data_IF_752038539436
#
_entry.id   IF_752038539436
#
_cell.length_a   1.000
_cell.length_b   1.000
_cell.length_c   1.000
_cell.angle_alpha   90.00
_cell.angle_beta   90.00
_cell.angle_gamma   90.00
#
_symmetry.space_group_name_H-M   'P 1'
#
loop_
_entity.id
_entity.type
_entity.pdbx_description
1 polymer ?
#
# COMPACT_ATOMS: atom_id res chain seq x y z
N UNK A 1 -11.35 -20.21 -0.06
CA UNK A 1 -12.52 -20.66 0.11
C UNK A 1 -12.94 -20.28 1.54
N UNK A 2 -14.68 -20.64 2.00
CA UNK A 2 -15.12 -20.56 3.12
C UNK A 2 -14.05 -21.50 4.08
N UNK A 3 -13.62 -22.50 3.88
CA UNK A 3 -13.33 -23.74 4.67
C UNK A 3 -12.21 -22.49 5.43
N UNK A 4 -11.14 -22.38 4.38
CA UNK A 4 -9.51 -21.37 4.74
C UNK A 4 -9.95 -20.32 5.84
N UNK A 5 -11.26 -19.46 5.70
CA UNK A 5 -11.50 -18.62 6.28
C UNK A 5 -12.15 -18.37 7.52
N UNK A 6 -12.48 -19.74 7.97
CA UNK A 6 -12.73 -20.44 9.35
C UNK A 6 -11.74 -21.07 10.06
N UNK A 7 -11.01 -21.61 9.52
CA UNK A 7 -9.34 -22.72 9.48
C UNK A 7 -8.43 -20.84 10.64
N UNK A 8 -8.13 -19.83 9.59
CA UNK A 8 -7.29 -18.68 9.45
C UNK A 8 -7.89 -18.38 10.88
N UNK A 9 -8.97 -18.15 11.08
CA UNK A 9 -9.75 -17.06 12.41
C UNK A 9 -9.50 -17.87 13.61
N UNK A 10 -10.10 -19.34 13.83
CA UNK A 10 -9.40 -20.40 14.40
C UNK A 10 -8.15 -19.78 14.73
N UNK A 11 -7.20 -20.33 14.09
CA UNK A 11 -5.73 -19.82 14.36
C UNK A 11 -5.48 -19.13 15.17
N UNK A 12 -6.31 -17.76 14.86
CA UNK A 12 -6.27 -16.23 15.50
C UNK A 12 -6.39 -16.17 16.40
N UNK A 13 -7.56 -16.63 16.67
CA UNK A 13 -8.50 -17.16 17.93
C UNK A 13 -7.62 -17.42 18.94
N UNK A 14 -7.16 -18.74 18.66
CA UNK A 14 -6.04 -19.64 19.70
C UNK A 14 -4.91 -19.44 20.01
N UNK A 15 -4.68 -18.12 19.09
CA UNK A 15 -3.24 -17.29 19.73
C UNK A 15 -3.48 -16.13 20.74
N UNK A 16 -4.51 -15.39 20.22
CA UNK A 16 -4.74 -14.50 20.83
C UNK A 16 -4.34 -13.92 22.36
N UNK A 17 -4.58 -14.90 23.09
CA UNK A 17 -4.43 -14.94 24.84
C UNK A 17 -3.08 -15.20 24.99
N UNK A 18 -2.19 -15.96 24.49
CA UNK A 18 -0.84 -15.99 24.32
C UNK A 18 0.16 -15.04 23.67
N UNK A 19 0.81 -14.56 24.79
CA UNK A 19 2.27 -13.74 24.56
C UNK A 19 3.38 -15.41 23.91
N UNK A 20 2.94 -16.29 24.28
CA UNK A 20 3.81 -17.34 23.43
C UNK A 20 3.30 -18.47 23.76
N UNK A 21 3.39 -19.52 22.36
CA UNK A 21 2.68 -21.18 22.41
C UNK A 21 3.60 -21.81 21.58
N UNK A 22 3.50 -23.26 22.58
CA UNK A 22 4.48 -24.07 21.39
C UNK A 22 3.53 -24.63 20.60
N UNK A 23 4.25 -25.19 19.43
CA UNK A 23 3.86 -25.28 18.37
C UNK A 23 3.56 -26.70 18.04
N UNK A 24 3.73 -27.54 19.49
CA UNK A 24 3.40 -29.15 19.14
C UNK A 24 1.87 -29.08 19.42
N UNK A 25 1.41 -28.37 20.77
CA UNK A 25 0.43 -28.27 21.48
C UNK A 25 -0.73 -27.41 20.09
N UNK A 26 -0.27 -26.68 19.32
CA UNK A 26 -1.23 -26.39 18.81
C UNK A 26 -1.72 -27.01 17.93
N UNK A 27 -0.20 -27.75 16.95
CA UNK A 27 -0.80 -28.83 15.90
C UNK A 27 -1.62 -29.85 16.31
N UNK A 28 -1.59 -30.37 17.65
CA UNK A 28 -2.32 -31.64 17.82
C UNK A 28 -3.94 -30.89 18.11
N UNK A 29 -4.04 -29.74 18.55
CA UNK A 29 -5.14 -29.02 18.82
C UNK A 29 -5.51 -28.73 17.48
N UNK A 30 -5.28 -28.52 15.94
CA UNK A 30 -5.42 -28.33 14.97
C UNK A 30 -5.32 -29.40 14.04
N UNK A 31 -4.81 -30.63 14.48
CA UNK A 31 -5.55 -31.99 14.17
C UNK A 31 -4.18 -32.43 12.59
N UNK A 32 -3.04 -31.28 12.93
CA UNK A 32 -1.90 -31.14 11.71
C UNK A 32 -0.52 -31.21 12.19
N UNK A 33 0.21 -31.58 10.93
CA UNK A 33 1.72 -31.52 11.04
C UNK A 33 2.40 -29.75 12.33
N UNK A 34 3.70 -30.50 12.71
CA UNK A 34 4.29 -29.09 13.14
C UNK A 34 4.68 -28.20 11.89
N UNK A 35 5.54 -28.93 11.15
CA UNK A 35 5.84 -28.25 9.34
C UNK A 35 4.62 -27.67 9.11
N UNK A 36 3.60 -28.35 8.48
CA UNK A 36 1.97 -27.11 8.10
C UNK A 36 2.04 -26.04 8.91
N UNK A 37 1.75 -26.55 9.93
CA UNK A 37 1.03 -25.12 11.00
C UNK A 37 2.43 -24.30 10.77
N UNK A 38 3.51 -24.52 10.18
CA UNK A 38 4.50 -23.44 10.41
C UNK A 38 4.31 -22.72 9.11
N UNK A 39 3.89 -23.53 8.05
CA UNK A 39 3.55 -22.44 6.95
C UNK A 39 2.33 -22.12 7.20
N UNK A 40 1.05 -22.39 7.74
CA UNK A 40 -0.30 -21.49 7.41
C UNK A 40 0.15 -20.29 8.41
N UNK A 41 1.18 -20.59 10.05
CA UNK A 41 1.31 -19.46 10.50
C UNK A 41 2.01 -18.27 9.75
N UNK A 42 2.82 -18.90 8.71
CA UNK A 42 4.01 -17.97 7.88
C UNK A 42 3.55 -17.46 7.48
N UNK A 43 2.14 -18.05 6.69
CA UNK A 43 1.28 -17.29 5.92
C UNK A 43 0.49 -16.26 6.53
N UNK A 44 -0.13 -16.36 7.70
CA UNK A 44 -1.06 -15.79 8.55
C UNK A 44 -0.05 -14.22 8.89
N UNK A 45 1.09 -14.34 8.78
CA UNK A 45 1.88 -13.38 10.03
C UNK A 45 2.47 -12.51 8.20
N UNK A 46 2.49 -13.26 7.16
CA UNK A 46 3.30 -12.12 6.20
C UNK A 46 1.53 -11.52 5.71
N UNK A 47 0.54 -12.13 5.82
CA UNK A 47 -0.78 -11.08 5.76
C UNK A 47 -1.44 -10.08 7.23
N UNK A 48 -0.18 -10.15 8.01
CA UNK A 48 -0.41 -9.26 8.93
C UNK A 48 -1.88 -9.24 9.69
N UNK A 49 -2.04 -10.84 9.69
CA UNK A 49 -3.58 -11.25 10.36
C UNK A 49 -2.92 -11.44 12.02
N UNK A 50 -1.96 -11.99 12.12
CA UNK A 50 -1.09 -12.51 13.21
C UNK A 50 0.38 -11.74 13.66
N UNK A 51 0.21 -10.74 14.14
CA UNK A 51 1.56 -9.93 15.23
C UNK A 51 2.36 -11.19 15.63
N UNK A 52 2.75 -12.34 15.42
CA UNK A 52 4.51 -12.83 15.71
C UNK A 52 5.40 -13.26 14.99
N UNK A 53 6.24 -14.26 15.71
CA UNK A 53 7.61 -14.41 15.38
C UNK A 53 7.10 -16.39 15.35
N UNK A 54 7.81 -16.83 14.60
CA UNK A 54 8.28 -18.18 14.44
C UNK A 54 9.54 -18.83 15.39
N UNK A 55 9.89 -19.04 15.85
CA UNK A 55 11.28 -19.52 16.39
C UNK A 55 11.06 -21.09 15.90
N UNK A 56 11.35 -21.45 14.76
CA UNK A 56 11.47 -22.97 13.80
C UNK A 56 12.65 -23.54 14.30
N UNK A 57 13.42 -23.32 15.20
CA UNK A 57 14.19 -23.90 15.90
C UNK A 57 13.80 -24.97 17.22
N UNK A 58 13.08 -23.91 18.03
CA UNK A 58 12.27 -24.46 19.62
C UNK A 58 10.71 -24.68 19.16
N UNK A 59 10.38 -24.53 18.01
CA UNK A 59 8.89 -24.31 17.89
C UNK A 59 8.10 -23.70 18.72
N UNK A 60 8.62 -22.63 18.75
CA UNK A 60 7.62 -21.63 19.72
C UNK A 60 7.36 -20.88 18.70
N UNK A 61 6.18 -20.25 18.73
CA UNK A 61 5.24 -18.76 18.42
C UNK A 61 5.62 -18.05 19.93
N UNK A 62 6.05 -16.99 18.92
CA UNK A 62 6.33 -15.09 19.79
C UNK A 62 5.17 -14.29 19.53
N UNK A 63 4.45 -13.50 20.54
CA UNK A 63 3.89 -12.78 20.13
C UNK A 63 4.80 -11.60 19.94
N UNK A 64 5.03 -10.78 18.55
CA UNK A 64 5.21 -9.23 18.08
C UNK A 64 4.68 -8.20 18.92
N UNK A 65 5.41 -7.80 19.95
CA UNK A 65 5.56 -6.09 20.38
C UNK A 65 5.51 -5.39 19.39
N UNK A 66 4.96 -5.09 19.17
CA UNK A 66 5.12 -3.34 18.19
C UNK A 66 5.12 -2.04 18.77
N UNK A 67 6.70 -1.05 18.89
CA UNK A 67 6.05 0.17 19.72
C UNK A 67 5.50 0.83 18.85
N UNK A 68 4.27 0.95 19.46
CA UNK A 68 3.35 2.03 18.81
C UNK A 68 3.71 3.36 18.76
N UNK A 69 4.88 3.83 19.75
CA UNK A 69 5.23 4.88 19.42
C UNK A 69 6.35 5.41 18.16
N UNK A 70 7.09 4.51 18.12
CA UNK A 70 7.94 4.34 16.84
C UNK A 70 7.83 4.21 15.99
N UNK A 71 6.28 3.18 15.43
CA UNK A 71 5.68 3.29 14.13
C UNK A 71 4.91 4.50 13.88
N UNK A 72 4.26 5.45 14.76
CA UNK A 72 3.68 6.32 14.35
C UNK A 72 4.61 7.36 13.95
N UNK A 73 5.87 7.49 14.98
CA UNK A 73 6.98 8.57 14.29
C UNK A 73 7.05 8.35 12.91
N UNK A 74 7.67 7.51 12.98
CA UNK A 74 8.55 6.40 11.40
C UNK A 74 7.24 6.72 10.42
N UNK A 75 5.92 6.94 10.40
CA UNK A 75 4.66 7.12 9.49
C UNK A 75 4.42 8.60 9.13
N UNK A 76 4.60 9.60 10.55
CA UNK A 76 4.20 10.41 10.28
C UNK A 76 5.83 11.23 9.35
N UNK A 77 6.98 10.60 9.90
CA UNK A 77 8.11 11.50 8.90
C UNK A 77 8.28 11.20 7.62
N UNK A 78 7.54 9.91 7.12
CA UNK A 78 7.66 9.76 5.84
C UNK A 78 6.64 10.61 5.02
N UNK A 79 5.41 10.54 5.67
CA UNK A 79 4.25 11.45 5.19
C UNK A 79 4.63 12.63 5.23
N UNK A 80 5.55 13.50 5.78
CA UNK A 80 5.90 14.47 5.89
C UNK A 80 7.17 14.96 4.91
N UNK A 81 7.93 14.02 4.52
CA UNK A 81 8.71 14.06 2.96
C UNK A 81 8.27 14.12 2.19
N UNK A 82 6.83 12.99 1.75
CA UNK A 82 5.99 13.07 0.89
C UNK A 82 5.43 14.27 0.32
N UNK A 83 4.75 14.58 1.21
CA UNK A 83 4.41 16.12 1.31
C UNK A 83 5.17 17.07 0.66
N UNK A 84 6.41 17.52 1.79
CA UNK A 84 7.31 18.07 0.92
C UNK A 84 7.70 17.88 -0.36
N UNK A 85 8.18 16.88 -0.90
CA UNK A 85 8.23 16.52 -2.29
C UNK A 85 7.02 16.84 -3.18
N UNK A 86 5.70 16.51 -2.70
CA UNK A 86 4.68 16.92 -3.63
C UNK A 86 4.22 18.46 -3.73
N UNK A 87 4.79 19.22 -2.11
CA UNK A 87 4.47 20.56 -2.43
C UNK A 87 5.87 20.91 -3.75
N UNK A 88 6.54 20.62 -3.52
CA UNK A 88 7.94 21.70 -4.59
C UNK A 88 7.38 20.87 -6.43
N UNK A 89 6.92 19.86 -6.26
CA UNK A 89 6.58 19.74 -7.60
C UNK A 89 5.43 19.94 -7.92
N UNK A 90 4.38 20.66 -7.48
CA UNK A 90 3.33 21.47 -7.60
C UNK A 90 3.63 22.73 -7.68
N UNK A 91 5.02 23.30 -6.94
CA UNK A 91 4.97 24.66 -7.11
C UNK A 91 6.05 24.64 -8.48
N UNK A 92 7.04 23.61 -9.05
CA UNK A 92 7.64 23.71 -10.46
C UNK A 92 6.82 23.60 -10.84
N UNK A 93 5.40 23.06 -11.56
CA UNK A 93 4.39 22.72 -12.09
C UNK A 93 3.70 24.07 -12.42
N UNK A 94 3.47 24.61 -11.71
CA UNK A 94 2.52 25.95 -11.47
C UNK A 94 3.46 27.14 -12.39
N UNK A 95 4.81 26.77 -12.00
CA UNK A 95 6.05 27.82 -12.62
C UNK A 95 6.46 27.41 -14.07
N UNK A 96 6.18 26.23 -14.60
CA UNK A 96 6.34 25.65 -15.53
C UNK A 96 5.25 26.30 -16.74
N UNK A 97 3.99 26.49 -16.35
CA UNK A 97 2.76 26.58 -16.63
C UNK A 97 3.03 28.54 -16.75
N UNK A 98 3.25 29.21 -15.68
CA UNK A 98 3.34 30.30 -15.85
C UNK A 98 4.01 31.36 -16.68
N UNK A 99 4.77 30.17 -17.36
CA UNK A 99 5.84 31.00 -18.04
C UNK A 99 5.72 30.25 -19.65
N UNK A 100 4.63 29.40 -19.91
CA UNK A 100 4.20 28.55 -21.06
C UNK A 100 5.44 27.96 -21.73
N UNK A 101 5.84 27.56 -21.03
CA UNK A 101 6.51 25.70 -20.93
C UNK A 101 5.94 25.17 -21.14
N UNK A 102 5.71 24.62 -22.57
CA UNK A 102 4.58 23.27 -22.76
C UNK A 102 5.27 22.71 -24.33
N UNK A 103 5.43 21.08 -23.92
CA UNK A 103 5.56 20.49 -25.20
C UNK A 103 4.43 20.82 -26.28
N UNK A 104 5.09 21.10 -27.42
CA UNK A 104 4.13 21.61 -28.40
C UNK A 104 4.19 20.23 -29.57
N UNK A 105 3.41 19.79 -29.92
CA UNK A 105 3.09 18.63 -31.28
C UNK A 105 4.06 19.10 -32.05
N UNK A 106 4.51 17.58 -32.36
CA UNK A 106 5.52 17.90 -33.66
C UNK A 106 4.33 18.63 -34.98
N UNK A 107 5.50 19.09 -35.98
CA UNK A 107 5.01 19.42 -37.14
C UNK A 107 3.74 18.18 -37.73
N UNK A 108 3.19 17.61 -38.11
CA UNK A 108 2.44 16.92 -38.99
C UNK A 108 3.20 17.13 -40.62
N UNK A 109 4.48 16.41 -40.69
CA UNK A 109 4.62 16.52 -42.38
C UNK A 109 3.51 16.18 -43.41
N UNK A 110 3.20 16.89 -44.43
CA UNK A 110 2.60 16.14 -45.37
C UNK A 110 1.49 16.00 -45.37
N UNK A 111 0.24 17.17 -45.57
CA UNK A 111 -1.04 17.20 -46.33
C UNK A 111 -1.38 18.49 -47.21
N UNK A 112 -0.54 18.99 -48.25
CA UNK A 112 -1.27 20.12 -49.04
C UNK A 112 -3.02 19.73 -49.12
N UNK A 113 -3.78 20.98 -48.82
CA UNK A 113 -5.09 20.73 -49.20
C UNK A 113 -5.87 21.92 -48.64
N UNK A 114 -5.67 23.15 -49.39
CA UNK A 114 -5.86 24.95 -49.91
C UNK A 114 -7.48 24.90 -48.93
N UNK A 115 -7.82 26.09 -48.87
CA UNK A 115 -9.54 27.29 -48.54
C UNK A 115 -10.05 27.37 -47.72
N UNK A 116 -9.79 28.17 -46.67
CA UNK A 116 -10.46 29.16 -46.17
C UNK A 116 -10.30 30.12 -45.27
N UNK A 117 -10.89 31.45 -45.20
CA UNK A 117 -10.85 32.52 -44.54
C UNK A 117 -12.11 32.73 -44.02
N UNK A 118 -12.68 32.47 -42.44
CA UNK A 118 -13.67 33.08 -41.84
C UNK A 118 -13.92 33.70 -40.43
N UNK A 119 -13.67 34.45 -40.47
CA UNK A 119 -14.36 35.35 -39.03
C UNK A 119 -14.92 34.34 -37.71
N UNK A 120 -15.26 34.86 -36.74
CA UNK A 120 -15.56 36.21 -36.39
C UNK A 120 -15.53 36.02 -34.66
N UNK A 121 -14.96 37.03 -33.60
CA UNK A 121 -15.12 36.85 -32.18
C UNK A 121 -16.51 36.50 -31.81
N UNK A 122 -16.50 35.93 -30.58
CA UNK A 122 -17.44 36.32 -29.38
C UNK A 122 -16.85 36.10 -27.94
N UNK A 123 -17.39 37.01 -27.52
CA UNK A 123 -16.96 37.57 -25.84
C UNK A 123 -17.88 36.52 -25.44
N UNK A 124 -17.26 35.82 -24.23
CA UNK A 124 -18.30 35.70 -22.73
C UNK A 124 -18.03 35.98 -21.64
N UNK A 125 -18.79 36.75 -20.94
CA UNK A 125 -18.11 37.37 -20.06
C UNK A 125 -18.28 36.79 -18.54
N UNK A 126 -17.45 37.15 -17.90
CA UNK A 126 -17.56 37.26 -16.09
C UNK A 126 -18.80 37.26 -15.59
N UNK A 127 -19.68 36.92 -15.06
CA UNK A 127 -20.28 37.29 -13.96
C UNK A 127 -19.98 37.23 -12.53
N UNK A 128 -20.62 38.02 -11.82
CA UNK A 128 -20.19 37.58 -9.81
C UNK A 128 -20.79 36.34 -9.61
#
# INVERSE_FOLDING_TARGET
TLYTQIRNRALIQYFSPYVSADMHRMAAAFTTTVAALEDELTQLILEGLISARVDSHSKILYARDVDQRSTTFEKSLLMGKEFQRRAKAMMLRAAVLRNQIHVKSPPREGSQGELTPANSQSRMSTNM
#
